data_IF_186079090368
#
_entry.id   IF_186079090368
#
_cell.length_a   1.000
_cell.length_b   1.000
_cell.length_c   1.000
_cell.angle_alpha   90.00
_cell.angle_beta   90.00
_cell.angle_gamma   90.00
#
_symmetry.space_group_name_H-M   'P 1'
#
loop_
_entity.id
_entity.type
_entity.pdbx_description
1 polymer ?
#
# COMPACT_ATOMS: atom_id res chain seq x y z
N UNK A 1 2.98 16.98 -29.49
CA UNK A 1 1.99 16.75 -27.66
C UNK A 1 3.71 17.13 -27.22
N UNK A 2 4.43 17.76 -26.85
CA UNK A 2 5.81 17.97 -26.03
C UNK A 2 5.51 17.63 -24.66
N UNK A 3 5.87 16.80 -24.49
CA UNK A 3 6.69 15.67 -22.88
C UNK A 3 7.00 16.78 -21.80
N UNK A 4 6.67 18.39 -22.11
CA UNK A 4 7.43 19.34 -20.88
C UNK A 4 6.46 19.06 -19.69
N UNK A 5 7.00 18.90 -18.50
CA UNK A 5 6.44 18.82 -17.26
C UNK A 5 6.26 17.30 -16.91
N UNK A 6 6.56 16.12 -17.59
CA UNK A 6 6.29 14.68 -17.38
C UNK A 6 7.07 14.50 -16.51
N UNK A 7 6.69 13.71 -15.55
CA UNK A 7 7.90 13.23 -14.43
C UNK A 7 7.91 11.14 -14.78
N UNK A 8 8.97 10.98 -14.39
CA UNK A 8 9.49 9.48 -14.97
C UNK A 8 9.73 8.82 -13.34
N UNK A 9 9.69 7.60 -13.17
CA UNK A 9 10.36 7.05 -11.71
C UNK A 9 10.54 5.65 -12.39
N UNK A 10 12.08 4.88 -12.41
CA UNK A 10 12.48 3.72 -13.08
C UNK A 10 12.81 2.98 -11.51
N UNK A 11 12.10 1.77 -11.60
CA UNK A 11 12.05 1.32 -10.72
C UNK A 11 12.88 -0.10 -11.34
N UNK A 12 13.49 -1.30 -10.65
CA UNK A 12 13.35 -2.84 -10.99
C UNK A 12 12.52 -3.92 -10.00
N UNK A 13 11.70 -4.86 -10.69
CA UNK A 13 10.84 -5.44 -10.27
C UNK A 13 11.73 -6.70 -9.35
N UNK A 14 11.94 -6.52 -8.05
CA UNK A 14 12.05 -7.97 -7.03
C UNK A 14 11.71 -9.20 -7.23
N UNK A 15 10.20 -8.77 -7.50
CA UNK A 15 9.51 -10.17 -7.60
C UNK A 15 8.78 -9.76 -8.72
N UNK A 16 7.80 -10.53 -9.38
CA UNK A 16 6.86 -10.35 -10.50
C UNK A 16 5.71 -9.25 -9.88
N UNK A 17 5.60 -8.65 -10.78
CA UNK A 17 4.16 -7.59 -10.55
C UNK A 17 2.84 -8.94 -10.90
N UNK A 18 1.88 -8.31 -9.83
CA UNK A 18 0.88 -9.37 -10.71
C UNK A 18 -0.26 -7.70 -10.82
N UNK A 19 -0.44 -8.25 -12.03
CA UNK A 19 -2.03 -7.15 -12.47
C UNK A 19 -2.76 -8.49 -13.06
N UNK A 20 -4.14 -8.32 -12.25
CA UNK A 20 -5.48 -9.34 -13.01
C UNK A 20 -5.76 -8.95 -14.06
N UNK A 21 -6.18 -9.26 -15.39
CA UNK A 21 -6.81 -8.90 -16.25
C UNK A 21 -8.24 -9.63 -16.15
N UNK A 22 -9.21 -9.24 -17.03
CA UNK A 22 -10.83 -9.57 -17.21
C UNK A 22 -11.02 -10.96 -15.84
N UNK A 23 -10.14 -11.87 -16.75
CA UNK A 23 -10.23 -13.30 -15.96
C UNK A 23 -9.19 -13.89 -14.55
N UNK A 24 -8.34 -12.13 -14.01
CA UNK A 24 -7.99 -12.44 -13.38
C UNK A 24 -6.38 -13.03 -13.10
N UNK A 25 -6.34 -13.25 -14.48
CA UNK A 25 -4.68 -14.08 -15.01
C UNK A 25 -3.56 -12.49 -15.29
N UNK A 26 -2.21 -13.06 -14.96
CA UNK A 26 -1.30 -12.21 -14.84
C UNK A 26 -0.16 -11.92 -15.93
N UNK A 27 -0.89 -12.26 -17.44
CA UNK A 27 -0.30 -12.46 -18.33
C UNK A 27 -0.02 -10.96 -19.12
N UNK A 28 -0.61 -9.92 -19.05
CA UNK A 28 -0.68 -8.65 -19.02
C UNK A 28 -0.44 -7.41 -18.28
N UNK A 29 0.27 -6.33 -18.29
CA UNK A 29 0.41 -5.01 -17.13
C UNK A 29 -0.86 -4.17 -17.39
N UNK A 30 -1.82 -4.46 -16.48
CA UNK A 30 -2.73 -3.67 -16.67
C UNK A 30 -2.52 -2.45 -15.58
N UNK A 31 -2.72 -1.23 -16.62
CA UNK A 31 -1.99 -0.01 -16.19
C UNK A 31 -3.06 0.44 -14.35
N UNK A 32 -4.06 0.52 -15.20
CA UNK A 32 -5.11 0.90 -14.22
C UNK A 32 -5.04 0.22 -12.56
N UNK A 33 -4.85 -1.11 -12.64
CA UNK A 33 -4.47 -2.13 -11.60
C UNK A 33 -3.11 -1.66 -10.56
N UNK A 34 -2.46 -1.09 -11.11
CA UNK A 34 -1.13 -0.31 -11.16
C UNK A 34 -1.36 0.87 -10.04
N UNK A 35 -1.73 1.82 -11.25
CA UNK A 35 -2.81 2.66 -10.19
C UNK A 35 -3.44 3.30 -9.56
N UNK A 36 -4.41 1.56 -9.43
CA UNK A 36 -4.93 1.85 -8.26
C UNK A 36 -4.60 1.47 -7.17
N UNK A 37 -3.62 0.39 -7.49
CA UNK A 37 -2.63 0.37 -5.97
C UNK A 37 -1.95 1.50 -6.02
N UNK A 38 -1.30 2.41 -5.97
CA UNK A 38 -0.51 3.57 -6.02
C UNK A 38 -1.59 4.63 -5.75
N UNK A 39 -2.64 4.66 -6.24
CA UNK A 39 -4.00 5.53 -5.39
C UNK A 39 -4.21 5.13 -3.57
N UNK A 40 -4.07 3.89 -3.46
CA UNK A 40 -4.37 3.11 -2.49
C UNK A 40 -3.27 3.27 -0.99
N UNK A 41 -1.83 3.21 -1.84
CA UNK A 41 -0.98 3.63 -0.86
C UNK A 41 -0.51 5.62 -0.59
N UNK A 42 -1.07 6.21 -1.98
CA UNK A 42 -1.41 7.90 -1.28
C UNK A 42 -2.26 8.14 -0.38
N UNK A 43 -3.23 7.17 -0.48
CA UNK A 43 -4.32 7.58 0.70
C UNK A 43 -3.71 7.01 2.36
N UNK A 44 -3.00 5.90 2.05
CA UNK A 44 -2.38 5.83 3.27
C UNK A 44 -1.53 6.89 3.70
N UNK A 45 -0.80 7.35 2.71
CA UNK A 45 0.38 8.57 3.03
C UNK A 45 -0.59 9.65 3.52
N UNK A 46 -1.34 10.40 2.65
CA UNK A 46 -2.72 11.48 3.10
C UNK A 46 -3.19 11.11 4.23
N UNK A 47 -3.75 10.02 4.78
CA UNK A 47 -4.14 9.95 5.90
C UNK A 47 -2.91 10.18 7.17
N UNK A 48 -2.08 9.84 6.92
CA UNK A 48 -0.92 9.49 7.66
C UNK A 48 -0.18 11.05 8.07
N UNK A 49 -0.78 11.79 7.02
CA UNK A 49 -0.34 13.90 6.85
C UNK A 49 -1.56 14.52 7.68
N UNK A 50 -2.55 13.76 7.80
CA UNK A 50 -3.44 14.23 8.79
C UNK A 50 -4.56 15.03 7.87
N UNK A 51 -4.34 14.78 6.04
CA UNK A 51 -5.59 14.50 5.54
C UNK A 51 -6.44 13.70 5.26
N UNK A 52 -7.74 13.98 4.46
CA UNK A 52 -8.87 12.99 4.29
C UNK A 52 -8.81 12.30 2.86
N UNK A 53 -9.25 10.87 3.18
CA UNK A 53 -9.68 10.17 1.84
C UNK A 53 -10.65 9.84 2.04
N UNK A 54 -11.34 9.43 1.29
CA UNK A 54 -12.51 8.74 0.58
C UNK A 54 -12.68 7.58 0.45
N UNK A 55 -13.39 6.93 1.37
CA UNK A 55 -13.65 5.60 0.30
C UNK A 55 -14.27 5.55 -1.46
N UNK A 56 -13.58 4.96 -1.83
CA UNK A 56 -14.53 4.94 -3.47
C UNK A 56 -15.34 3.74 -3.46
N UNK A 57 -15.80 3.04 -2.91
CA UNK A 57 -16.84 1.87 -2.55
C UNK A 57 -17.53 2.10 -1.64
N UNK A 58 -17.53 3.25 -0.86
CA UNK A 58 -18.44 3.51 0.01
C UNK A 58 -19.73 4.59 -0.70
N UNK A 59 -20.81 4.60 -0.68
CA UNK A 59 -22.38 5.45 -1.46
C UNK A 59 -22.22 6.82 -0.65
N UNK A 60 -22.05 6.52 0.72
CA UNK A 60 -21.58 7.45 2.00
C UNK A 60 -20.65 8.29 1.73
N UNK A 61 -19.35 7.35 2.01
CA UNK A 61 -17.93 8.29 1.79
C UNK A 61 -17.22 8.64 0.77
N UNK A 62 -17.84 8.45 -0.67
CA UNK A 62 -17.35 8.44 -2.02
C UNK A 62 -17.31 9.76 -1.89
N UNK A 63 -15.98 10.29 -2.95
CA UNK A 63 -16.06 11.95 -3.89
C UNK A 63 -16.94 11.63 -5.27
N UNK A 64 -17.21 12.54 -5.22
CA UNK A 64 -17.94 14.11 -5.09
C UNK A 64 -19.05 14.18 -3.44
N UNK A 65 -18.72 15.11 -3.05
CA UNK A 65 -20.11 15.40 -2.28
C UNK A 65 -21.39 15.99 -3.14
N UNK A 66 -21.99 15.08 -3.53
CA UNK A 66 -23.51 15.23 -4.26
C UNK A 66 -23.80 16.77 -3.54
N UNK A 67 -23.57 17.40 -2.53
CA UNK A 67 -24.45 18.25 -2.47
C UNK A 67 -23.62 19.59 -2.24
N UNK A 68 -22.26 19.45 -3.08
CA UNK A 68 -21.36 20.65 -3.51
C UNK A 68 -21.36 20.99 -4.83
N UNK A 69 -21.05 21.82 -5.25
CA UNK A 69 -20.56 22.37 -6.72
C UNK A 69 -18.91 21.76 -6.97
N UNK A 70 -18.85 21.86 -8.25
CA UNK A 70 -17.06 21.76 -8.78
C UNK A 70 -16.12 22.74 -8.13
N UNK A 71 -16.75 23.63 -7.80
CA UNK A 71 -16.37 24.99 -7.83
C UNK A 71 -15.97 25.24 -6.25
N UNK A 72 -16.56 24.39 -5.24
CA UNK A 72 -17.00 24.73 -4.11
C UNK A 72 -15.79 23.77 -3.28
N UNK A 73 -15.30 24.88 -1.95
CA UNK A 73 -14.99 24.03 -0.85
C UNK A 73 -15.14 22.60 -0.66
N UNK A 74 -14.70 21.68 -0.55
CA UNK A 74 -15.37 20.66 0.29
C UNK A 74 -15.78 19.30 -0.71
N UNK A 75 -16.18 19.87 -2.13
CA UNK A 75 -16.19 19.49 -3.03
C UNK A 75 -16.14 17.01 -3.64
N UNK A 76 -14.71 16.93 -3.38
CA UNK A 76 -13.74 16.43 -3.25
C UNK A 76 -12.53 16.66 -2.33
N UNK A 77 -11.65 15.02 -1.91
CA UNK A 77 -10.84 14.70 -1.27
C UNK A 77 -9.46 15.41 -1.71
N UNK A 78 -8.28 15.93 -1.54
CA UNK A 78 -7.04 15.96 -1.79
C UNK A 78 -6.35 14.72 -3.33
N UNK A 79 -7.14 13.58 -2.65
CA UNK A 79 -6.23 12.10 -3.16
C UNK A 79 -7.56 12.49 -4.34
N UNK A 80 -9.08 12.78 -4.72
CA UNK A 80 -9.59 12.50 -5.69
C UNK A 80 -8.98 14.30 -6.67
N UNK A 81 -8.31 14.74 -6.03
CA UNK A 81 -8.40 15.63 -7.15
C UNK A 81 -6.62 15.36 -7.84
N UNK A 82 -6.02 14.50 -7.23
CA UNK A 82 -4.93 14.14 -8.05
C UNK A 82 -4.95 12.92 -9.06
N UNK A 83 -6.10 11.98 -8.72
CA UNK A 83 -6.33 10.84 -9.01
C UNK A 83 -7.51 10.79 -9.73
N UNK A 84 -8.48 12.26 -9.54
CA UNK A 84 -9.88 12.26 -10.46
C UNK A 84 -10.78 10.77 -9.37
N UNK A 85 -12.18 11.58 -9.34
CA UNK A 85 -13.75 10.71 -9.12
C UNK A 85 -14.26 11.11 -10.53
N UNK A 86 -15.88 10.61 -9.93
CA UNK A 86 -17.31 10.79 -10.65
C UNK A 86 -17.31 12.26 -10.95
N UNK A 87 -17.09 12.93 -12.00
CA UNK A 87 -17.50 14.19 -12.39
C UNK A 87 -16.04 14.81 -12.12
N UNK A 88 -14.75 14.03 -11.93
CA UNK A 88 -13.58 14.96 -11.87
C UNK A 88 -12.47 14.27 -12.10
N UNK A 89 -12.39 14.60 -13.61
CA UNK A 89 -11.05 13.65 -14.22
C UNK A 89 -9.69 13.43 -13.78
N UNK A 90 -8.59 13.18 -13.48
CA UNK A 90 -7.71 13.07 -12.63
C UNK A 90 -6.69 13.99 -13.59
N UNK A 91 -5.51 14.64 -12.94
CA UNK A 91 -4.77 15.89 -13.53
C UNK A 91 -3.53 15.22 -14.62
N UNK A 92 -3.20 13.81 -14.41
CA UNK A 92 -2.28 13.08 -15.30
C UNK A 92 -2.40 12.13 -16.26
N UNK A 93 -1.92 11.74 -16.90
CA UNK A 93 -2.06 10.19 -17.64
C UNK A 93 -0.91 9.96 -17.27
N UNK A 94 -1.09 8.36 -16.61
CA UNK A 94 -0.44 7.29 -16.54
C UNK A 94 -0.31 6.04 -17.43
N UNK A 95 1.08 6.25 -17.41
CA UNK A 95 1.88 5.39 -18.49
C UNK A 95 2.81 4.17 -17.66
N UNK A 96 2.61 3.09 -17.94
CA UNK A 96 3.87 2.15 -17.38
C UNK A 96 4.73 1.89 -18.60
N UNK A 97 5.85 1.89 -18.54
CA UNK A 97 6.95 1.65 -19.61
C UNK A 97 7.98 0.67 -19.03
N UNK A 98 8.49 0.08 -20.37
CA UNK A 98 9.64 -0.53 -19.99
C UNK A 98 10.77 -0.17 -20.23
N UNK A 99 12.19 -0.88 -20.12
CA UNK A 99 13.31 0.43 -20.03
C UNK A 99 13.69 1.07 -21.21
N UNK A 100 13.35 0.76 -22.28
CA UNK A 100 13.07 1.50 -23.73
C UNK A 100 11.93 2.27 -24.07
N UNK A 101 11.15 3.12 -23.04
CA UNK A 101 10.23 4.08 -23.08
C UNK A 101 9.13 3.44 -23.73
N UNK A 102 8.72 2.13 -24.29
CA UNK A 102 7.64 1.76 -24.97
C UNK A 102 6.50 1.48 -23.58
N UNK A 103 5.56 1.26 -24.07
CA UNK A 103 4.27 0.65 -23.48
C UNK A 103 4.65 -1.03 -23.08
N UNK A 104 4.46 -1.24 -21.60
CA UNK A 104 5.22 -2.67 -21.38
C UNK A 104 3.92 -3.10 -20.60
N UNK A 105 3.31 -3.91 -22.09
CA UNK A 105 2.33 -4.51 -22.43
C UNK A 105 1.97 -6.04 -21.64
N UNK A 106 3.41 -6.58 -21.15
CA UNK A 106 3.27 -8.26 -21.14
C UNK A 106 3.61 -7.35 -19.26
N UNK A 107 3.38 -9.02 -18.72
CA UNK A 107 3.47 -8.58 -17.51
C UNK A 107 5.05 -8.14 -16.76
N UNK A 108 4.87 -7.35 -15.73
CA UNK A 108 6.60 -7.27 -15.21
C UNK A 108 7.12 -8.50 -14.47
N UNK A 109 8.37 -9.01 -15.01
CA UNK A 109 8.82 -10.15 -14.40
C UNK A 109 9.85 -10.10 -12.98
N UNK A 110 10.22 -10.01 -12.30
CA UNK A 110 11.67 -10.38 -11.29
C UNK A 110 12.57 -9.88 -12.60
N UNK A 111 13.74 -9.24 -12.07
CA UNK A 111 15.00 -8.67 -12.51
C UNK A 111 14.56 -7.85 -13.38
N UNK A 112 13.04 -7.34 -14.15
CA UNK A 112 13.04 -6.23 -14.89
C UNK A 112 13.10 -4.76 -14.91
N UNK A 113 13.81 -3.88 -15.17
CA UNK A 113 13.55 -2.73 -15.26
C UNK A 113 12.49 -1.86 -16.36
N UNK A 114 11.58 -0.74 -15.24
CA UNK A 114 9.98 -0.30 -15.67
C UNK A 114 10.17 1.10 -15.46
N UNK A 115 9.48 1.58 -16.57
CA UNK A 115 9.24 3.37 -15.86
C UNK A 115 7.64 3.67 -15.82
N UNK A 116 7.33 3.97 -14.25
CA UNK A 116 5.98 5.18 -14.36
C UNK A 116 6.12 6.22 -14.56
N UNK A 117 5.42 6.49 -15.96
CA UNK A 117 5.88 7.92 -16.21
C UNK A 117 4.26 8.57 -15.86
N UNK A 118 4.16 9.79 -15.34
CA UNK A 118 2.99 10.64 -15.06
C UNK A 118 3.08 12.50 -15.85
N UNK A 119 2.66 12.24 -16.68
CA UNK A 119 2.05 13.60 -17.86
C UNK A 119 0.78 14.16 -17.49
N UNK A 120 1.31 15.35 -16.91
CA UNK A 120 0.46 16.58 -16.71
C UNK A 120 -0.95 16.17 -17.75
N UNK A 121 -2.16 16.63 -17.70
CA UNK A 121 -3.09 16.94 -18.06
C UNK A 121 -3.77 18.20 -17.82
N UNK A 122 -3.42 19.08 -16.34
CA UNK A 122 -3.74 19.87 -16.00
C UNK A 122 -2.73 20.22 -15.18
N UNK A 123 -2.78 21.65 -14.51
CA UNK A 123 -1.31 22.15 -13.33
C UNK A 123 -1.69 21.18 -12.05
N UNK A 124 -0.23 20.42 -12.09
CA UNK A 124 -0.13 19.73 -10.94
C UNK A 124 0.54 20.39 -9.65
N UNK A 125 0.78 20.55 -8.51
CA UNK A 125 1.37 21.56 -7.99
C UNK A 125 2.49 20.99 -6.89
N UNK A 126 3.49 21.33 -7.11
CA UNK A 126 4.34 21.19 -5.91
C UNK A 126 4.33 19.90 -5.19
N UNK A 127 3.65 20.66 -3.60
CA UNK A 127 3.05 19.31 -2.88
C UNK A 127 2.76 18.03 -3.88
N UNK A 128 1.52 18.73 -4.66
CA UNK A 128 1.04 17.30 -4.77
C UNK A 128 2.13 15.91 -5.63
N UNK A 129 3.19 16.48 -6.65
CA UNK A 129 4.22 15.98 -6.83
C UNK A 129 5.10 15.57 -5.60
N UNK A 130 5.32 16.19 -4.80
CA UNK A 130 5.87 15.47 -3.30
C UNK A 130 5.10 14.63 -3.13
N UNK A 131 3.72 14.69 -2.64
CA UNK A 131 2.78 13.77 -2.02
C UNK A 131 3.23 12.13 -3.11
N UNK A 132 3.30 12.14 -4.26
CA UNK A 132 3.48 11.14 -5.50
C UNK A 132 4.54 10.08 -5.04
N UNK A 133 5.70 11.38 -5.13
CA UNK A 133 7.09 10.82 -5.31
C UNK A 133 7.52 9.90 -3.24
N UNK A 134 6.97 11.02 -3.00
CA UNK A 134 7.00 9.94 -1.37
C UNK A 134 5.88 8.63 -1.37
N UNK A 135 5.14 8.61 -1.91
CA UNK A 135 4.10 7.62 -2.19
C UNK A 135 5.00 6.42 -3.08
N UNK A 136 5.81 6.36 -4.07
CA UNK A 136 5.90 5.97 -4.70
C UNK A 136 7.53 5.66 -4.17
N UNK A 137 8.04 5.88 -3.25
CA UNK A 137 8.86 5.53 -2.23
C UNK A 137 8.97 4.86 -1.10
N UNK A 138 7.12 4.96 -0.30
CA UNK A 138 6.77 4.32 0.69
C UNK A 138 6.62 2.92 0.51
N UNK A 139 6.12 3.06 -1.46
CA UNK A 139 6.02 1.63 -1.98
C UNK A 139 7.03 0.41 -2.04
N UNK A 140 8.20 1.27 -2.45
CA UNK A 140 9.30 0.79 -2.90
C UNK A 140 9.80 0.14 -1.39
N UNK A 141 10.29 1.13 -0.51
CA UNK A 141 10.88 0.78 0.73
C UNK A 141 10.25 0.13 1.62
N UNK A 142 8.77 0.15 2.13
CA UNK A 142 7.93 -0.26 3.22
C UNK A 142 7.35 -0.85 2.86
N UNK A 143 6.27 -1.22 1.25
CA UNK A 143 5.32 -1.74 0.64
C UNK A 143 5.37 -2.66 0.13
N UNK A 144 4.31 -2.46 -0.60
CA UNK A 144 4.21 -3.55 -2.15
C UNK A 144 3.39 -3.07 -3.30
N UNK A 145 3.26 -3.52 -4.09
CA UNK A 145 2.42 -2.73 -5.70
C UNK A 145 1.93 -3.72 -6.23
N UNK A 146 0.66 -3.80 -6.57
CA UNK A 146 -0.17 -5.10 -7.52
C UNK A 146 -1.22 -5.47 -6.89
N UNK A 147 -1.17 -6.59 -7.26
CA UNK A 147 -2.20 -7.66 -6.77
C UNK A 147 -1.69 -8.84 -6.60
N UNK A 148 -2.13 -9.90 -5.17
CA UNK A 148 -1.51 -11.27 -5.16
C UNK A 148 -0.58 -10.83 -3.81
N UNK A 149 -0.42 -9.84 -3.59
CA UNK A 149 0.41 -9.19 -2.44
C UNK A 149 0.33 -9.43 -1.00
N UNK A 150 -0.76 -10.22 -1.06
CA UNK A 150 -1.71 -11.03 0.19
C UNK A 150 -1.36 -12.28 0.42
N UNK A 151 -0.54 -12.83 -0.54
CA UNK A 151 -0.19 -14.23 -0.29
C UNK A 151 0.70 -14.80 0.89
N UNK A 152 0.24 -16.03 1.58
CA UNK A 152 1.30 -16.09 2.62
C UNK A 152 2.39 -16.94 2.27
N UNK A 153 3.70 -16.48 2.57
CA UNK A 153 4.87 -17.30 2.15
C UNK A 153 4.89 -18.35 3.03
N UNK A 154 5.88 -19.92 2.54
CA UNK A 154 5.74 -20.71 3.38
C UNK A 154 7.21 -21.64 3.07
N UNK A 155 7.56 -22.21 4.22
CA UNK A 155 8.83 -22.73 4.74
C UNK A 155 8.66 -24.07 4.03
N UNK A 156 7.65 -24.89 4.02
CA UNK A 156 7.20 -25.94 3.56
C UNK A 156 8.14 -26.16 1.86
N UNK A 157 9.31 -27.62 1.98
CA UNK A 157 10.00 -27.62 0.79
C UNK A 157 9.18 -27.88 -0.55
N UNK A 158 8.35 -28.51 -0.36
CA UNK A 158 6.97 -28.77 -1.63
C UNK A 158 6.02 -27.47 -1.85
N UNK A 159 5.98 -26.72 -0.74
CA UNK A 159 5.10 -25.49 -1.14
C UNK A 159 5.59 -24.19 -1.51
N UNK A 160 7.11 -24.20 -1.02
CA UNK A 160 7.92 -23.16 -1.26
C UNK A 160 7.31 -22.12 -2.70
N UNK A 161 7.38 -22.74 -3.58
CA UNK A 161 7.31 -22.40 -5.26
C UNK A 161 6.33 -22.24 -5.46
N UNK A 162 5.13 -22.47 -4.66
CA UNK A 162 3.66 -22.87 -5.38
C UNK A 162 2.76 -21.43 -5.17
N UNK A 163 2.76 -21.70 -6.66
CA UNK A 163 1.96 -19.69 -6.69
C UNK A 163 1.33 -19.01 -5.86
N UNK A 164 0.72 -19.80 -4.93
CA UNK A 164 -0.08 -19.47 -3.91
C UNK A 164 0.68 -18.99 -2.03
N UNK A 165 1.89 -19.08 -2.34
CA UNK A 165 2.86 -18.67 -1.59
C UNK A 165 4.10 -18.09 -2.22
N UNK A 166 3.62 -17.71 -3.51
CA UNK A 166 4.70 -17.02 -3.66
C UNK A 166 4.74 -14.85 -3.24
N UNK A 167 5.90 -14.31 -3.29
CA UNK A 167 5.85 -12.99 -2.98
C UNK A 167 5.29 -12.37 -4.03
N UNK A 168 5.02 -11.30 -4.32
CA UNK A 168 4.49 -10.39 -5.54
C UNK A 168 5.15 -9.19 -5.13
N UNK A 169 4.80 -8.32 -6.39
CA UNK A 169 4.70 -6.55 -6.24
C UNK A 169 5.73 -6.05 -5.10
N UNK A 170 7.22 -6.58 -4.72
CA UNK A 170 7.94 -5.68 -4.14
C UNK A 170 8.80 -5.12 -5.44
N UNK A 171 9.27 -4.00 -5.29
CA UNK A 171 10.19 -3.19 -6.38
C UNK A 171 10.88 -2.63 -5.69
N UNK A 172 12.06 -2.08 -6.56
CA UNK A 172 13.57 -1.42 -5.96
C UNK A 172 13.74 0.14 -6.71
N UNK A 173 13.34 1.12 -6.23
CA UNK A 173 13.97 2.78 -6.36
C UNK A 173 14.71 2.60 -7.15
N UNK A 174 15.20 2.87 -8.37
CA UNK A 174 16.58 3.48 -9.34
C UNK A 174 16.96 4.63 -8.93
N UNK A 175 16.10 5.67 -9.90
CA UNK A 175 15.85 6.86 -10.00
C UNK A 175 14.79 7.29 -10.75
N UNK A 176 14.69 8.95 -10.33
CA UNK A 176 13.31 9.41 -10.58
C UNK A 176 13.36 10.84 -9.57
N UNK A 177 12.24 11.37 -9.87
CA UNK A 177 11.67 12.51 -10.10
C UNK A 177 11.83 13.21 -8.36
N UNK A 178 12.99 13.79 -7.94
CA UNK A 178 13.17 15.01 -7.15
C UNK A 178 14.01 16.13 -7.08
N UNK A 179 14.06 17.21 -7.19
CA UNK A 179 13.87 17.91 -5.76
C UNK A 179 12.59 19.10 -5.73
N UNK A 180 11.39 18.27 -5.75
CA UNK A 180 10.39 19.72 -4.90
C UNK A 180 11.14 19.83 -3.41
N UNK A 181 11.21 21.05 -2.54
CA UNK A 181 11.53 21.33 -1.32
C UNK A 181 10.42 21.53 -0.93
N UNK A 182 9.62 20.67 -0.68
CA UNK A 182 8.49 20.60 -0.10
C UNK A 182 8.87 19.81 1.00
N UNK A 183 8.45 20.64 2.07
CA UNK A 183 8.77 19.78 3.76
C UNK A 183 7.70 19.31 4.14
N UNK A 184 7.80 18.29 5.03
CA UNK A 184 7.22 17.86 6.29
C UNK A 184 5.56 18.80 6.32
N UNK A 185 6.08 19.61 6.65
CA UNK A 185 4.99 20.49 7.40
C UNK A 185 3.87 21.30 6.17
N UNK A 186 4.88 21.78 5.19
CA UNK A 186 4.27 22.41 3.73
C UNK A 186 2.96 21.07 3.74
N UNK A 187 3.60 20.00 3.63
CA UNK A 187 2.21 18.85 3.04
C UNK A 187 1.70 18.56 3.93
N UNK A 188 1.39 18.70 5.14
CA UNK A 188 0.61 18.54 6.43
C UNK A 188 -0.62 19.63 6.19
N UNK A 189 0.21 21.18 5.74
CA UNK A 189 -0.81 22.41 5.79
C UNK A 189 -1.61 21.81 4.61
N UNK A 190 -0.93 21.46 3.34
CA UNK A 190 -2.00 21.41 2.13
C UNK A 190 -3.00 19.91 2.35
N UNK A 191 -2.68 19.03 2.84
CA UNK A 191 -3.82 18.07 2.93
C UNK A 191 -4.82 18.06 4.35
N UNK A 192 -4.58 18.79 5.06
CA UNK A 192 -5.73 19.97 5.46
C UNK A 192 -6.44 20.93 5.30
N UNK A 193 -6.12 21.71 4.36
CA UNK A 193 -6.50 23.07 3.58
C UNK A 193 -8.11 22.84 3.77
N UNK A 194 -8.86 24.06 4.05
CA UNK A 194 -10.32 23.29 4.28
C UNK A 194 -10.96 23.52 3.14
N UNK A 195 -10.12 23.43 2.03
CA UNK A 195 -10.81 23.01 0.40
C UNK A 195 -11.15 22.00 0.51
N UNK A 196 -10.44 20.88 0.63
CA UNK A 196 -10.17 19.84 0.91
C UNK A 196 -11.55 19.04 1.31
N UNK A 197 -12.19 18.37 0.46
CA UNK A 197 -13.57 17.22 1.36
C UNK A 197 -13.00 16.53 2.91
N UNK A 198 -13.25 16.29 3.83
CA UNK A 198 -12.54 15.68 5.07
C UNK A 198 -13.98 14.68 5.26
N UNK A 199 -14.02 13.21 4.66
CA UNK A 199 -14.87 12.47 4.79
C UNK A 199 -14.31 11.69 6.09
N UNK A 200 -15.71 11.06 6.75
CA UNK A 200 -15.59 10.54 7.83
C UNK A 200 -14.98 8.92 7.78
N UNK A 201 -13.65 9.14 8.35
CA UNK A 201 -12.64 7.45 7.78
C UNK A 201 -13.69 6.32 8.57
N UNK A 202 -14.33 5.78 9.44
CA UNK A 202 -15.27 4.93 9.77
C UNK A 202 -14.02 3.67 9.40
N UNK A 203 -14.79 2.94 8.74
CA UNK A 203 -14.45 1.34 8.67
C UNK A 203 -13.06 1.46 7.74
N UNK A 204 -11.86 2.63 7.02
CA UNK A 204 -11.28 2.70 6.49
C UNK A 204 -9.96 3.38 7.46
N UNK A 205 -10.46 4.21 8.47
CA UNK A 205 -9.41 5.27 9.24
C UNK A 205 -8.29 4.03 9.39
N UNK A 206 -8.44 2.39 9.73
CA UNK A 206 -7.06 1.97 9.91
C UNK A 206 -5.97 2.05 8.50
N UNK A 207 -6.10 2.06 7.44
CA UNK A 207 -5.26 2.51 6.11
C UNK A 207 -4.48 4.08 6.23
N UNK A 208 -3.84 3.88 6.98
CA UNK A 208 -3.34 4.85 7.38
C UNK A 208 -1.93 4.96 7.82
N UNK A 209 -0.65 5.70 7.32
CA UNK A 209 0.53 5.70 7.86
C UNK A 209 0.21 5.82 9.19
N UNK A 210 -0.65 6.48 9.81
CA UNK A 210 -0.84 6.93 11.55
C UNK A 210 -0.79 5.38 12.29
N UNK A 211 -1.36 4.58 11.36
CA UNK A 211 -1.59 2.87 11.98
C UNK A 211 -0.42 1.84 11.37
N UNK A 212 0.70 2.37 10.52
CA UNK A 212 0.93 1.61 9.80
C UNK A 212 2.62 1.64 10.22
N UNK A 213 3.09 -0.28 10.68
CA UNK A 213 4.49 -0.46 10.56
C UNK A 213 4.99 -1.15 9.81
N UNK A 214 6.48 -1.60 10.01
CA UNK A 214 6.98 -2.21 9.19
C UNK A 214 8.24 -2.97 9.97
N UNK A 215 9.34 -4.41 9.32
CA UNK A 215 10.04 -4.68 10.16
C UNK A 215 10.62 -5.22 8.96
N UNK A 216 12.01 -5.18 8.29
CA UNK A 216 12.80 -5.07 7.43
C UNK A 216 13.69 -6.55 7.49
N UNK A 217 14.18 -6.86 6.54
CA UNK A 217 14.65 -8.16 7.22
C UNK A 217 14.04 -9.52 7.35
N UNK A 218 13.01 -9.19 8.51
CA UNK A 218 12.64 -10.48 8.95
C UNK A 218 11.15 -10.73 8.26
N UNK A 219 10.25 -11.93 8.45
CA UNK A 219 9.57 -12.11 7.99
C UNK A 219 8.51 -13.38 8.68
N UNK A 220 7.21 -13.88 8.36
CA UNK A 220 6.44 -14.48 8.95
C UNK A 220 5.98 -15.19 8.18
N UNK A 221 5.81 -16.90 8.14
CA UNK A 221 5.28 -17.79 6.98
C UNK A 221 4.79 -19.17 7.90
N UNK A 222 4.00 -19.67 6.52
CA UNK A 222 3.82 -21.17 7.31
C UNK A 222 4.83 -22.15 7.71
N UNK A 223 5.58 -22.32 8.78
CA UNK A 223 7.02 -23.52 8.78
C UNK A 223 6.29 -24.84 8.11
N UNK A 224 4.82 -25.71 8.62
CA UNK A 224 4.85 -26.68 8.46
C UNK A 224 3.09 -26.81 8.38
N UNK A 225 3.00 -28.38 8.14
CA UNK A 225 1.34 -28.41 8.71
C UNK A 225 0.43 -27.82 9.48
N UNK A 226 1.65 -27.87 10.98
CA UNK A 226 1.20 -27.41 12.21
C UNK A 226 1.59 -26.69 13.23
N UNK A 227 2.50 -25.87 12.40
CA UNK A 227 3.06 -24.96 12.50
C UNK A 227 3.32 -23.58 11.73
N UNK A 228 3.08 -22.48 12.15
CA UNK A 228 2.89 -20.98 11.58
C UNK A 228 3.07 -19.75 12.23
N UNK A 229 3.97 -19.09 12.26
CA UNK A 229 4.71 -17.63 12.63
C UNK A 229 3.34 -16.99 12.78
N UNK A 230 3.36 -16.60 10.91
CA UNK A 230 2.25 -15.67 10.28
C UNK A 230 0.65 -15.81 11.15
N UNK A 231 0.23 -17.02 11.22
CA UNK A 231 -1.06 -17.26 12.43
C UNK A 231 -1.05 -17.20 13.83
N UNK A 232 0.23 -17.08 14.50
CA UNK A 232 0.38 -17.00 15.60
C UNK A 232 0.25 -15.82 16.02
N UNK A 233 0.86 -14.67 15.38
CA UNK A 233 1.10 -13.10 15.13
C UNK A 233 -0.59 -12.48 14.77
N UNK A 234 -1.12 -13.02 13.81
CA UNK A 234 -2.22 -12.87 13.82
C UNK A 234 -3.74 -13.63 14.78
N UNK A 235 -3.43 -14.08 15.69
CA UNK A 235 -4.46 -15.03 16.61
C UNK A 235 -5.07 -15.67 15.91
N UNK A 236 -4.44 -16.27 14.74
CA UNK A 236 -5.27 -17.90 14.18
C UNK A 236 -4.61 -18.71 14.64
N UNK A 237 -5.40 -20.39 14.50
CA UNK A 237 -4.74 -21.21 15.15
C UNK A 237 -3.57 -21.56 14.02
N UNK A 238 -2.67 -22.35 14.33
CA UNK A 238 -1.53 -22.31 13.33
C UNK A 238 -1.50 -23.63 12.59
N UNK A 239 -2.14 -24.33 12.84
CA UNK A 239 -2.53 -26.10 12.40
C UNK A 239 -3.70 -25.44 11.21
N UNK A 240 -3.19 -26.23 9.89
CA UNK A 240 -3.93 -26.38 8.78
C UNK A 240 -5.26 -26.64 8.85
N UNK A 241 -5.90 -27.67 9.40
CA UNK A 241 -7.53 -27.94 9.65
C UNK A 241 -8.29 -27.41 10.73
N UNK A 242 -7.49 -26.83 11.48
CA UNK A 242 -8.22 -25.90 12.41
C UNK A 242 -8.60 -24.39 11.83
N UNK A 243 -10.20 -24.22 12.02
CA UNK A 243 -10.28 -22.71 11.71
C UNK A 243 -10.79 -22.27 13.52
N UNK A 244 -10.87 -20.99 13.63
CA UNK A 244 -11.15 -20.22 14.33
C UNK A 244 -12.56 -19.36 14.41
N UNK A 245 -13.49 -19.64 15.72
CA UNK A 245 -15.02 -18.56 14.67
C UNK A 245 -15.28 -17.07 15.76
N UNK A 246 -13.05 -17.06 16.47
CA UNK A 246 -12.96 -15.33 16.68
C UNK A 246 -11.51 -14.82 16.05
N UNK A 247 -11.51 -14.75 14.78
CA UNK A 247 -10.13 -14.34 14.27
C UNK A 247 -9.64 -12.96 14.86
N UNK A 248 -8.58 -12.93 14.67
CA UNK A 248 -8.42 -11.66 15.23
C UNK A 248 -8.24 -10.25 14.20
N UNK A 249 -8.26 -8.78 14.46
CA UNK A 249 -8.59 -7.79 13.32
C UNK A 249 -7.99 -8.19 12.07
N UNK A 250 -6.23 -8.42 12.82
CA UNK A 250 -5.34 -8.68 12.13
C UNK A 250 -5.43 -9.46 10.59
N UNK A 251 -6.51 -10.62 11.03
CA UNK A 251 -6.37 -11.98 9.83
C UNK A 251 -7.15 -11.47 8.71
N UNK A 252 -7.72 -10.38 9.21
CA UNK A 252 -9.23 -10.58 7.96
C UNK A 252 -10.08 -10.99 7.92
N UNK A 253 -11.10 -11.26 7.33
CA UNK A 253 -11.98 -12.34 7.26
C UNK A 253 -12.73 -12.63 6.10
N UNK A 254 -13.49 -14.14 5.18
CA UNK A 254 -13.74 -14.14 4.38
C UNK A 254 -15.30 -13.88 3.92
N UNK A 255 -16.05 -13.52 3.31
CA UNK A 255 -17.56 -13.46 3.02
C UNK A 255 -17.86 -14.35 3.24
N UNK A 256 -18.87 -15.23 4.11
CA UNK A 256 -19.72 -16.11 4.66
C UNK A 256 -20.63 -15.44 5.86
N UNK A 257 -21.46 -16.81 6.24
CA UNK A 257 -22.85 -16.61 6.73
C UNK A 257 -24.06 -16.94 6.12
N UNK A 258 -24.74 -18.27 6.39
CA UNK A 258 -26.57 -18.05 6.03
C UNK A 258 -26.97 -18.02 7.60
N UNK A 259 -28.22 -17.61 7.82
CA UNK A 259 -28.82 -16.68 6.85
C UNK A 259 -27.86 -15.02 7.17
N UNK A 260 -27.49 -14.66 7.22
CA UNK A 260 -26.85 -12.92 7.90
C UNK A 260 -25.62 -13.13 6.77
N UNK A 261 -25.65 -12.49 5.60
CA UNK A 261 -24.15 -12.19 4.70
C UNK A 261 -23.30 -11.38 5.67
N UNK A 262 -22.17 -12.10 6.33
CA UNK A 262 -21.11 -11.55 6.56
C UNK A 262 -20.37 -11.11 5.56
N UNK A 263 -19.61 -9.36 5.86
CA UNK A 263 -18.73 -8.96 4.34
C UNK A 263 -17.51 -9.15 4.79
N UNK A 264 -16.78 -9.26 3.78
CA UNK A 264 -15.21 -9.89 3.69
C UNK A 264 -14.21 -8.57 4.18
N UNK A 265 -13.61 -8.72 5.39
CA UNK A 265 -12.46 -7.98 5.84
C UNK A 265 -11.50 -8.29 5.17
N UNK A 266 -10.46 -7.15 4.63
CA UNK A 266 -8.69 -7.56 4.03
C UNK A 266 -7.97 -7.63 5.25
N UNK A 267 -7.20 -8.72 5.00
CA UNK A 267 -5.74 -8.82 5.55
C UNK A 267 -5.21 -7.26 6.13
N UNK A 268 -4.55 -7.29 7.37
CA UNK A 268 -3.66 -6.30 7.96
C UNK A 268 -2.26 -6.50 8.13
N UNK A 269 -1.75 -7.80 7.90
CA UNK A 269 -0.59 -7.99 8.04
C UNK A 269 -0.24 -8.80 6.86
N UNK A 270 0.79 -8.06 5.74
CA UNK A 270 1.74 -8.67 4.34
C UNK A 270 3.07 -9.02 5.34
N UNK A 271 3.75 -10.02 4.42
CA UNK A 271 5.10 -10.78 5.13
C UNK A 271 5.39 -11.70 3.49
N UNK A 272 7.05 -10.83 3.10
CA UNK A 272 7.29 -11.64 2.06
C UNK A 272 9.18 -11.96 2.77
N UNK A 273 9.44 -13.14 1.96
CA UNK A 273 10.49 -13.82 2.06
C UNK A 273 11.55 -13.80 1.45
N UNK A 274 11.00 -13.64 0.01
CA UNK A 274 12.25 -13.13 -0.87
C UNK A 274 12.16 -12.25 -2.04
N UNK A 275 12.91 -11.58 -2.21
CA UNK A 275 14.00 -11.54 -2.41
C UNK A 275 15.22 -11.12 -1.19
N UNK A 276 16.02 -11.62 -0.81
CA UNK A 276 16.64 -11.26 0.51
C UNK A 276 16.63 -10.40 1.23
N UNK A 277 17.23 -9.04 0.14
CA UNK A 277 17.35 -7.46 -0.21
C UNK A 277 16.31 -6.96 0.59
N UNK A 278 14.80 -7.60 -0.20
CA UNK A 278 13.15 -6.91 0.22
C UNK A 278 12.81 -7.98 0.83
N UNK A 279 12.86 -8.95 1.84
CA UNK A 279 12.44 -9.36 3.11
C UNK A 279 12.09 -8.56 3.41
N UNK A 280 10.69 -8.49 4.51
CA UNK A 280 9.72 -7.69 5.36
C UNK A 280 8.79 -7.86 5.59
N UNK A 281 8.28 -7.28 6.72
CA UNK A 281 6.73 -7.92 7.01
C UNK A 281 6.31 -6.73 8.00
N UNK A 282 5.28 -6.06 6.87
CA UNK A 282 4.02 -4.85 7.63
C UNK A 282 3.13 -4.98 7.75
N UNK A 283 2.30 -3.74 8.12
CA UNK A 283 0.87 -4.29 8.78
C UNK A 283 0.18 -2.60 9.22
N UNK A 284 -0.75 -3.15 9.29
CA UNK A 284 -1.79 -1.76 10.15
C UNK A 284 -2.62 -1.99 11.18
N UNK A 285 -2.66 -1.39 12.06
CA UNK A 285 -3.51 -1.62 13.45
C UNK A 285 -4.85 -1.14 13.22
N UNK A 286 -6.10 -1.19 13.96
CA UNK A 286 -7.15 -0.88 13.54
C UNK A 286 -7.03 0.74 14.38
N UNK A 287 -6.57 1.30 15.66
CA UNK A 287 -6.29 2.23 15.96
C UNK A 287 -4.86 2.82 16.35
N UNK A 288 -4.23 3.89 16.23
CA UNK A 288 -3.38 4.59 17.03
C UNK A 288 -2.99 4.58 18.30
N UNK A 289 -3.48 4.27 19.41
CA UNK A 289 -3.65 3.78 20.71
C UNK A 289 -3.13 2.58 20.72
N UNK A 290 -3.84 1.70 19.98
CA UNK A 290 -3.17 0.52 19.74
C UNK A 290 -1.75 0.65 19.25
N UNK A 291 -1.31 1.68 18.57
CA UNK A 291 0.16 1.71 18.60
C UNK A 291 1.22 2.06 20.07
N UNK A 292 0.57 2.89 20.35
CA UNK A 292 0.80 3.26 21.82
C UNK A 292 0.78 1.29 22.82
N UNK A 293 -0.03 1.25 23.02
CA UNK A 293 -0.25 -0.05 23.23
C UNK A 293 0.53 -1.85 23.01
N UNK A 294 0.32 -1.52 21.37
CA UNK A 294 1.02 -2.68 20.65
C UNK A 294 2.26 -2.82 20.60
N UNK A 295 2.76 -1.72 21.16
CA UNK A 295 4.33 -1.84 21.74
C UNK A 295 4.34 -3.03 22.83
N UNK A 296 3.55 -3.36 23.46
CA UNK A 296 3.78 -4.75 24.13
C UNK A 296 3.08 -6.26 23.35
N UNK A 297 1.75 -6.61 22.81
CA UNK A 297 1.50 -6.94 22.79
C UNK A 297 1.59 -7.79 21.47
N UNK A 298 1.78 -6.93 20.06
CA UNK A 298 2.40 -7.21 18.70
C UNK A 298 4.19 -7.55 19.29
N UNK A 299 4.54 -6.55 19.68
CA UNK A 299 6.09 -6.57 20.09
C UNK A 299 6.43 -8.24 21.16
N UNK A 300 5.77 -8.21 21.85
CA UNK A 300 5.73 -9.38 22.85
C UNK A 300 5.16 -11.15 21.40
N UNK A 301 4.78 -10.46 20.64
CA UNK A 301 4.30 -11.90 19.54
C UNK A 301 5.72 -11.96 19.20
N UNK A 302 5.83 -10.92 17.92
CA UNK A 302 7.37 -10.35 17.66
C UNK A 302 8.24 -11.03 17.91
N UNK A 303 8.27 -10.48 19.07
CA UNK A 303 10.01 -11.10 19.96
C UNK A 303 9.82 -12.45 20.28
N UNK A 304 8.71 -13.37 20.23
CA UNK A 304 8.78 -14.42 20.93
C UNK A 304 8.53 -15.44 19.46
N UNK A 305 8.29 -14.93 18.11
CA UNK A 305 8.71 -15.67 16.77
C UNK A 305 10.22 -15.09 16.03
N UNK A 306 10.80 -13.55 16.35
CA UNK A 306 11.72 -13.61 15.31
C UNK A 306 12.82 -13.29 17.06
N UNK A 307 14.25 -14.76 16.77
CA UNK A 307 15.46 -14.17 17.91
C UNK A 307 15.97 -13.14 17.67
N UNK A 308 16.11 -12.54 18.96
CA UNK A 308 17.10 -11.41 18.88
C UNK A 308 16.34 -10.33 17.99
N UNK A 309 15.44 -10.15 17.91
CA UNK A 309 14.15 -8.90 17.39
C UNK A 309 14.84 -8.01 18.67
N UNK A 310 14.54 -6.89 17.76
CA UNK A 310 14.93 -5.84 18.84
C UNK A 310 13.63 -4.56 18.55
N UNK A 311 13.23 -3.88 19.17
CA UNK A 311 12.30 -2.80 18.58
C UNK A 311 12.24 -1.95 18.05
N UNK A 312 14.10 -1.48 18.11
CA UNK A 312 14.54 -0.60 16.70
C UNK A 312 13.98 -0.66 15.40
N UNK A 313 13.97 -2.09 15.26
CA UNK A 313 13.87 -2.54 14.26
C UNK A 313 12.63 -2.70 13.63
N UNK A 314 11.23 -2.07 14.36
CA UNK A 314 10.06 -1.47 14.01
C UNK A 314 10.05 -0.15 13.48
N UNK A 315 9.95 -0.15 12.21
CA UNK A 315 9.72 1.34 11.74
C UNK A 315 7.86 1.78 11.72
N UNK A 316 8.02 3.13 12.28
CA UNK A 316 6.83 3.38 12.40
C UNK A 316 6.41 4.69 11.60
N UNK A 317 5.59 5.84 11.69
CA UNK A 317 5.15 6.53 11.00
C UNK A 317 6.34 7.74 10.93
N UNK A 318 7.37 8.45 12.14
CA UNK A 318 8.00 9.03 12.00
C UNK A 318 9.09 8.85 11.52
N UNK A 319 9.54 7.68 12.01
CA UNK A 319 10.49 6.82 11.60
C UNK A 319 10.89 6.88 9.81
N UNK A 320 9.48 6.48 9.55
CA UNK A 320 9.38 6.14 7.92
C UNK A 320 9.49 7.44 7.20
N UNK A 321 8.42 8.56 7.74
CA UNK A 321 8.53 10.32 6.74
C UNK A 321 10.08 10.60 7.28
N UNK A 322 10.24 10.37 7.94
CA UNK A 322 12.37 10.83 8.55
C UNK A 322 13.20 10.45 7.47
N UNK A 323 13.23 8.59 7.17
CA UNK A 323 13.84 8.42 6.46
C UNK A 323 13.49 8.45 4.79
N UNK A 324 11.93 8.98 4.47
CA UNK A 324 11.37 9.24 3.05
C UNK A 324 11.72 10.45 2.57
N UNK A 325 11.93 11.38 3.65
CA UNK A 325 12.35 12.88 3.69
C UNK A 325 13.79 12.95 3.47
N UNK A 326 15.07 12.19 4.44
CA UNK A 326 16.05 11.80 4.06
C UNK A 326 16.58 11.47 2.73
N UNK A 327 15.85 10.32 2.42
CA UNK A 327 16.37 10.04 0.93
C UNK A 327 16.04 10.75 -0.26
N UNK A 328 14.92 12.22 -0.22
CA UNK A 328 13.90 12.84 -0.80
C UNK A 328 15.27 14.03 -1.50
N UNK A 329 16.04 14.33 0.16
CA UNK A 329 17.07 15.30 0.19
C UNK A 329 17.83 15.69 -0.49
#
# INVERSE_FOLDING_TARGET
MTNQGAKEYTFEALTDLWTGDADGKPGRTITTGLLGSIRWWFEVLVRGLGGGACDPTSSRNRCPDSRKKATDSGHHCVVCELFGCTGWARKFRFEVLDENGKAKAEQITKGQTFKLRFTPLRPILPQEWALLDLTLRLIAEYGAIGGKTVLKPSDEPSRVNKPHHRDYGLIQFIEGATSSPVTEAELRDYVTEHRWRQPQHDDFAWASLKNFWCVKGRYLARQNANASTFNRVIGRPEAKGQSSQGDSWLAGRRAGGQPKPQDPESKRVLSFKSPREAVRTFGFVQFLDELKNLGQELKTQLEKEWAGFEIAELKKKPDILDELFKAGA
#
